data_IF_305560649637
#
_entry.id   IF_305560649637
#
_cell.length_a   1.000
_cell.length_b   1.000
_cell.length_c   1.000
_cell.angle_alpha   90.00
_cell.angle_beta   90.00
_cell.angle_gamma   90.00
#
_symmetry.space_group_name_H-M   'P 1'
#
loop_
_entity.id
_entity.type
_entity.pdbx_description
1 polymer ?
#
# COMPACT_ATOMS: atom_id res chain seq x y z
N UNK A 1 -29.54 -1.34 -11.21
CA UNK A 1 -28.50 -0.31 -10.33
C UNK A 1 -28.11 -0.85 -9.11
N UNK A 2 -26.51 -0.89 -9.39
CA UNK A 2 -25.40 -1.23 -8.56
C UNK A 2 -25.88 -0.78 -6.78
N UNK A 3 -25.19 -1.04 -5.61
CA UNK A 3 -25.30 -0.93 -4.62
C UNK A 3 -23.78 -0.05 -4.23
N UNK A 4 -24.02 0.28 -3.54
CA UNK A 4 -22.57 1.29 -3.03
C UNK A 4 -21.21 0.98 -2.86
N UNK A 5 -21.21 -0.40 -2.50
CA UNK A 5 -20.50 -0.94 -2.67
C UNK A 5 -19.83 -1.47 -3.91
N UNK A 6 -20.22 -1.58 -4.55
CA UNK A 6 -20.17 -2.68 -6.33
C UNK A 6 -19.77 -1.27 -6.97
N UNK A 7 -20.49 0.08 -6.84
CA UNK A 7 -20.08 1.25 -7.14
C UNK A 7 -19.12 1.31 -7.16
N UNK A 8 -18.31 1.74 -5.92
CA UNK A 8 -16.54 1.75 -5.31
C UNK A 8 -15.82 0.69 -5.93
N UNK A 9 -16.53 -0.08 -6.14
CA UNK A 9 -15.39 -1.64 -6.48
C UNK A 9 -15.06 -0.87 -8.58
N UNK A 10 -16.43 -0.63 -8.99
CA UNK A 10 -16.25 -0.64 -10.66
C UNK A 10 -15.33 1.12 -10.19
N UNK A 11 -15.43 2.00 -9.87
CA UNK A 11 -14.70 2.83 -9.17
C UNK A 11 -13.49 3.11 -9.31
N UNK A 12 -12.65 2.23 -8.41
CA UNK A 12 -11.37 1.54 -8.23
C UNK A 12 -10.91 0.80 -9.56
N UNK A 13 -12.10 0.00 -9.30
CA UNK A 13 -11.69 -1.07 -11.40
C UNK A 13 -11.21 0.32 -12.10
N UNK A 14 -11.83 0.94 -12.65
CA UNK A 14 -11.70 2.36 -13.33
C UNK A 14 -10.28 3.46 -13.18
N UNK A 15 -10.26 3.46 -12.14
CA UNK A 15 -9.02 4.15 -11.71
C UNK A 15 -7.60 3.46 -11.81
N UNK A 16 -8.01 2.39 -11.22
CA UNK A 16 -6.65 1.29 -11.27
C UNK A 16 -5.86 1.65 -13.19
N UNK A 17 -7.13 1.38 -13.93
CA UNK A 17 -6.93 1.18 -14.89
C UNK A 17 -6.41 3.00 -16.18
N UNK A 18 -7.28 3.91 -15.71
CA UNK A 18 -6.74 5.26 -15.78
C UNK A 18 -5.63 5.73 -15.07
N UNK A 19 -4.31 5.36 -15.39
CA UNK A 19 -3.51 6.11 -14.99
C UNK A 19 -3.44 7.53 -15.03
N UNK A 20 -3.50 8.39 -16.22
CA UNK A 20 -3.21 9.29 -16.88
C UNK A 20 -4.72 10.26 -16.33
N UNK A 21 -5.13 9.82 -15.43
CA UNK A 21 -6.40 10.32 -14.75
C UNK A 21 -7.55 11.07 -15.30
N UNK A 22 -7.45 11.00 -17.15
CA UNK A 22 -8.16 11.67 -17.74
C UNK A 22 -9.94 11.33 -17.95
N UNK A 23 -10.02 10.60 -17.46
CA UNK A 23 -11.41 9.86 -17.23
C UNK A 23 -11.57 9.07 -18.63
N UNK A 24 -10.56 8.54 -19.25
CA UNK A 24 -10.63 7.47 -20.43
C UNK A 24 -9.91 6.66 -20.66
N UNK A 25 -10.02 5.60 -20.75
CA UNK A 25 -9.44 4.30 -20.37
C UNK A 25 -9.22 3.86 -21.49
N UNK A 26 -7.80 3.73 -22.33
CA UNK A 26 -7.64 3.19 -24.15
C UNK A 26 -8.25 1.88 -23.91
N UNK A 27 -9.37 1.26 -24.75
CA UNK A 27 -9.54 -0.03 -25.24
C UNK A 27 -8.23 -0.92 -24.92
N UNK A 28 -7.05 -1.02 -25.22
CA UNK A 28 -6.18 -2.20 -25.21
C UNK A 28 -5.99 -2.14 -23.53
N UNK A 29 -6.04 -1.14 -22.78
CA UNK A 29 -5.58 -1.26 -21.65
C UNK A 29 -7.22 -2.32 -20.62
N UNK A 30 -8.38 -1.77 -21.14
CA UNK A 30 -9.19 -3.08 -20.38
C UNK A 30 -9.23 -4.35 -21.14
N UNK A 31 -9.08 -4.72 -21.78
CA UNK A 31 -8.58 -5.94 -22.69
C UNK A 31 -7.45 -6.22 -21.98
N UNK A 32 -6.63 -5.92 -21.78
CA UNK A 32 -5.04 -6.53 -20.86
C UNK A 32 -5.31 -6.68 -19.44
N UNK A 33 -6.45 -5.90 -18.84
CA UNK A 33 -7.05 -6.47 -17.27
C UNK A 33 -7.78 -7.38 -17.07
N UNK A 34 -8.49 -7.28 -18.16
CA UNK A 34 -9.91 -8.03 -17.73
C UNK A 34 -9.43 -9.10 -18.02
N UNK A 35 -10.03 -10.16 -16.72
CA UNK A 35 -9.89 -11.28 -16.26
C UNK A 35 -11.12 -12.19 -17.21
N UNK A 36 -11.15 -12.70 -18.01
CA UNK A 36 -12.34 -13.51 -18.92
C UNK A 36 -12.45 -14.72 -18.17
N UNK A 37 -11.30 -15.26 -17.65
CA UNK A 37 -11.93 -16.70 -16.83
C UNK A 37 -12.60 -16.24 -15.51
N UNK A 38 -12.59 -15.61 -15.38
CA UNK A 38 -13.72 -14.90 -13.70
C UNK A 38 -15.05 -14.67 -14.36
N UNK A 39 -15.62 -14.46 -15.65
CA UNK A 39 -16.54 -14.16 -15.82
C UNK A 39 -17.87 -15.59 -15.50
N UNK A 40 -18.95 -14.95 -15.04
CA UNK A 40 -20.11 -15.87 -14.59
C UNK A 40 -19.96 -16.98 -15.48
N UNK A 41 -20.60 -16.63 -16.85
CA UNK A 41 -20.71 -18.00 -17.72
C UNK A 41 -19.95 -18.76 -18.27
N UNK A 42 -18.38 -18.31 -17.84
CA UNK A 42 -17.40 -19.02 -18.15
C UNK A 42 -16.84 -20.32 -16.89
N UNK A 43 -17.04 -19.56 -16.00
CA UNK A 43 -17.24 -20.33 -15.17
C UNK A 43 -18.17 -21.56 -14.84
N UNK A 44 -19.56 -21.14 -14.81
CA UNK A 44 -20.05 -21.95 -14.85
C UNK A 44 -20.53 -22.84 -16.92
N UNK A 45 -19.30 -22.89 -17.52
CA UNK A 45 -18.89 -23.47 -18.83
C UNK A 45 -20.06 -23.43 -19.87
N UNK A 46 -20.77 -22.37 -19.56
CA UNK A 46 -21.95 -21.98 -20.90
C UNK A 46 -20.90 -21.03 -21.55
N UNK A 47 -20.00 -20.41 -21.49
CA UNK A 47 -19.07 -19.19 -22.05
C UNK A 47 -17.36 -19.89 -22.32
N UNK A 48 -16.93 -20.05 -23.55
CA UNK A 48 -15.77 -20.09 -23.31
C UNK A 48 -14.78 -18.86 -22.83
N UNK A 49 -13.64 -18.43 -22.09
CA UNK A 49 -13.05 -17.36 -22.24
C UNK A 49 -13.09 -16.16 -23.26
N UNK A 50 -12.07 -17.03 -24.69
CA UNK A 50 -12.39 -15.92 -25.59
C UNK A 50 -13.34 -15.28 -26.24
N UNK A 51 -14.63 -15.92 -26.05
CA UNK A 51 -15.81 -15.47 -26.23
C UNK A 51 -16.40 -14.75 -25.45
N UNK A 52 -15.95 -14.85 -24.15
CA UNK A 52 -16.06 -13.19 -23.02
C UNK A 52 -15.02 -12.50 -23.36
N UNK A 53 -13.90 -12.38 -23.77
CA UNK A 53 -12.72 -11.52 -24.60
C UNK A 53 -13.98 -10.68 -25.96
N UNK A 54 -14.32 -11.45 -26.55
CA UNK A 54 -14.98 -11.16 -27.90
C UNK A 54 -15.90 -10.54 -27.54
N UNK A 55 -16.81 -10.76 -26.75
CA UNK A 55 -18.27 -10.15 -25.84
C UNK A 55 -17.71 -8.54 -25.64
N UNK A 56 -16.55 -8.56 -24.54
CA UNK A 56 -16.02 -7.59 -24.03
C UNK A 56 -15.54 -5.92 -25.21
N UNK A 57 -15.12 -6.94 -26.04
CA UNK A 57 -14.13 -6.81 -27.21
C UNK A 57 -15.52 -5.78 -28.07
N UNK A 58 -16.72 -6.58 -28.19
CA UNK A 58 -17.84 -5.72 -28.95
C UNK A 58 -18.59 -4.55 -28.45
N UNK A 59 -18.68 -4.74 -27.27
CA UNK A 59 -19.06 -3.80 -26.08
C UNK A 59 -18.60 -2.71 -26.07
N UNK A 60 -17.44 -2.54 -25.40
CA UNK A 60 -16.47 -1.17 -25.40
C UNK A 60 -15.60 -1.27 -26.56
N UNK A 61 -15.45 -1.94 -27.75
CA UNK A 61 -15.36 -1.64 -29.06
C UNK A 61 -16.29 -0.47 -30.03
N UNK A 62 -17.38 -0.25 -29.65
CA UNK A 62 -18.21 0.27 -29.97
C UNK A 62 -18.35 1.59 -29.29
N UNK A 63 -18.12 1.88 -27.61
CA UNK A 63 -18.21 2.84 -27.07
C UNK A 63 -16.89 3.66 -27.36
N UNK A 64 -15.87 2.62 -27.54
CA UNK A 64 -14.16 3.62 -28.11
C UNK A 64 -14.29 4.08 -29.41
N UNK A 65 -15.39 3.60 -30.20
CA UNK A 65 -15.52 4.00 -31.18
C UNK A 65 -15.75 5.25 -31.80
N UNK A 66 -16.88 5.93 -30.61
CA UNK A 66 -17.62 6.85 -30.32
C UNK A 66 -16.63 8.16 -29.89
N UNK A 67 -15.52 7.54 -29.31
CA UNK A 67 -14.31 8.50 -27.98
C UNK A 67 -13.15 7.82 -28.19
N UNK A 68 -12.65 8.05 -29.34
CA UNK A 68 -11.43 8.05 -30.34
C UNK A 68 -10.24 6.78 -29.64
N UNK A 69 -11.03 5.43 -29.56
CA UNK A 69 -10.53 4.48 -28.77
C UNK A 69 -10.26 4.65 -27.27
N UNK A 70 -11.32 5.53 -26.58
CA UNK A 70 -10.96 5.81 -24.91
C UNK A 70 -12.76 4.87 -24.79
N UNK A 71 -12.63 4.50 -23.12
CA UNK A 71 -13.68 3.88 -22.47
C UNK A 71 -13.93 5.26 -21.31
N UNK A 72 -15.24 5.80 -21.37
CA UNK A 72 -15.96 6.40 -20.40
C UNK A 72 -16.52 5.78 -19.26
N UNK A 73 -16.24 6.53 -17.84
CA UNK A 73 -16.45 5.69 -16.73
C UNK A 73 -17.98 5.48 -16.96
N UNK A 74 -18.69 6.13 -17.26
CA UNK A 74 -20.42 6.12 -17.41
C UNK A 74 -20.40 4.33 -18.18
N UNK A 75 -19.71 4.62 -19.41
CA UNK A 75 -19.89 3.53 -20.20
C UNK A 75 -19.10 2.34 -19.01
N UNK A 76 -18.48 2.25 -18.61
CA UNK A 76 -17.80 0.70 -17.72
C UNK A 76 -18.39 0.45 -16.58
N UNK A 77 -19.15 1.86 -16.35
CA UNK A 77 -20.17 1.09 -14.92
C UNK A 77 -21.54 1.01 -16.02
N UNK A 78 -21.85 1.24 -17.16
CA UNK A 78 -23.35 0.60 -17.85
C UNK A 78 -23.25 -1.01 -17.86
N UNK A 79 -21.76 -1.38 -18.38
CA UNK A 79 -21.37 -2.94 -18.77
C UNK A 79 -22.02 -3.52 -17.48
N UNK A 80 -20.98 -2.90 -15.93
CA UNK A 80 -21.54 -3.51 -14.86
C UNK A 80 -22.79 -3.24 -14.63
N UNK A 81 -23.73 -2.35 -14.57
CA UNK A 81 -25.13 -2.63 -14.53
C UNK A 81 -25.70 -4.00 -15.41
N UNK A 82 -25.61 -3.51 -16.30
CA UNK A 82 -25.48 -4.98 -17.33
C UNK A 82 -25.65 -6.22 -16.78
N UNK A 83 -24.24 -7.06 -16.29
CA UNK A 83 -23.83 -7.81 -15.59
C UNK A 83 -24.48 -8.15 -14.55
N UNK A 84 -24.66 -7.06 -13.57
CA UNK A 84 -25.46 -6.93 -12.31
C UNK A 84 -27.05 -7.62 -13.23
N UNK A 85 -27.67 -7.00 -14.10
CA UNK A 85 -28.90 -7.17 -14.26
C UNK A 85 -29.21 -8.77 -14.73
N UNK A 86 -28.37 -8.58 -15.52
CA UNK A 86 -28.01 -10.34 -16.22
C UNK A 86 -28.08 -11.87 -14.96
N UNK A 87 -27.44 -11.13 -13.51
CA UNK A 87 -27.44 -11.60 -12.71
C UNK A 87 -28.78 -12.01 -11.92
N UNK A 88 -29.32 -10.74 -11.86
CA UNK A 88 -30.77 -10.95 -11.16
C UNK A 88 -31.91 -11.52 -12.41
N UNK A 89 -31.53 -11.79 -13.91
CA UNK A 89 -32.72 -12.33 -14.24
C UNK A 89 -32.67 -13.91 -14.09
N UNK A 90 -30.98 -14.08 -13.90
CA UNK A 90 -30.54 -15.78 -13.87
C UNK A 90 -30.93 -16.02 -11.86
N UNK A 91 -31.82 -15.25 -11.12
CA UNK A 91 -32.16 -15.68 -9.71
C UNK A 91 -31.11 -16.17 -8.86
N UNK A 92 -30.13 -15.69 -9.03
CA UNK A 92 -28.51 -15.82 -8.04
C UNK A 92 -29.01 -15.53 -6.56
N UNK A 93 -28.79 -16.29 -5.83
CA UNK A 93 -29.37 -16.12 -4.90
C UNK A 93 -29.13 -14.52 -3.95
N UNK A 94 -27.70 -14.51 -3.68
CA UNK A 94 -27.40 -13.45 -3.20
C UNK A 94 -26.80 -12.06 -4.23
N UNK A 95 -27.30 -11.88 -5.19
CA UNK A 95 -27.08 -10.85 -6.33
C UNK A 95 -25.81 -9.92 -5.48
N UNK A 96 -25.76 -8.91 -4.66
CA UNK A 96 -24.75 -8.18 -3.97
C UNK A 96 -23.78 -8.66 -4.02
N UNK A 97 -23.42 -9.60 -3.23
CA UNK A 97 -21.94 -10.57 -2.56
C UNK A 97 -21.73 -11.44 -4.14
N UNK A 98 -22.66 -11.72 -5.20
CA UNK A 98 -22.09 -12.44 -6.69
C UNK A 98 -21.58 -11.25 -7.25
N UNK A 99 -21.64 -9.73 -7.42
CA UNK A 99 -21.91 -8.98 -8.19
C UNK A 99 -20.53 -8.33 -7.65
N UNK A 100 -20.33 -7.84 -6.40
CA UNK A 100 -18.80 -7.75 -5.80
C UNK A 100 -18.04 -8.40 -6.31
N UNK A 101 -18.04 -9.78 -6.26
CA UNK A 101 -17.12 -10.73 -6.11
C UNK A 101 -16.77 -10.88 -7.59
N UNK A 102 -17.84 -10.98 -8.48
CA UNK A 102 -17.32 -10.66 -10.20
C UNK A 102 -16.12 -9.69 -10.84
N UNK A 103 -17.20 -8.56 -10.17
CA UNK A 103 -16.25 -6.84 -10.26
C UNK A 103 -14.82 -7.00 -9.64
N UNK A 104 -14.49 -7.60 -8.57
CA UNK A 104 -13.28 -7.77 -7.84
C UNK A 104 -12.52 -9.09 -8.41
N UNK A 105 -13.44 -10.05 -8.92
CA UNK A 105 -11.76 -10.83 -9.72
C UNK A 105 -12.20 -10.87 -11.18
N UNK A 106 -13.41 -9.85 -11.83
CA UNK A 106 -12.69 -9.69 -13.39
C UNK A 106 -11.76 -8.74 -13.57
N UNK A 107 -11.69 -7.64 -12.52
CA UNK A 107 -10.87 -6.98 -12.50
C UNK A 107 -9.33 -7.19 -11.95
N UNK A 108 -9.23 -8.41 -11.35
CA UNK A 108 -8.46 -8.55 -10.34
C UNK A 108 -8.28 -7.36 -9.27
N UNK A 109 -9.03 -6.96 -8.37
CA UNK A 109 -9.18 -6.27 -7.29
C UNK A 109 -8.47 -7.29 -6.28
N UNK A 110 -8.20 -8.23 -6.09
CA UNK A 110 -7.82 -8.91 -4.80
C UNK A 110 -6.39 -8.91 -4.87
N UNK A 111 -6.08 -8.18 -6.25
CA UNK A 111 -4.03 -8.20 -6.72
C UNK A 111 -3.56 -5.70 -5.86
N UNK A 112 -4.71 -5.63 -5.74
CA UNK A 112 -4.84 -4.60 -5.12
C UNK A 112 -5.88 -3.81 -3.80
N UNK A 113 -4.66 -3.51 -3.00
CA UNK A 113 -4.96 -3.24 -1.96
C UNK A 113 -6.29 -1.93 -1.68
N UNK A 114 -7.57 -2.33 -0.92
CA UNK A 114 -8.25 -1.22 -0.81
C UNK A 114 -7.81 -0.74 0.46
N UNK A 115 -8.26 0.52 0.80
CA UNK A 115 -9.02 1.90 -0.17
C UNK A 115 -8.28 2.23 -1.15
N UNK A 116 -6.73 2.13 -1.51
CA UNK A 116 -6.12 2.78 -1.61
C UNK A 116 -5.56 2.63 -3.38
N UNK A 117 -5.92 1.48 -3.90
CA UNK A 117 -5.73 1.03 -5.33
C UNK A 117 -4.23 0.66 -4.89
N UNK A 118 -3.12 0.46 -3.89
CA UNK A 118 -1.88 -0.26 -3.90
C UNK A 118 -1.76 -1.28 -4.09
N UNK A 119 -0.87 -1.89 -5.13
CA UNK A 119 -0.47 -3.11 -5.64
C UNK A 119 0.70 -3.58 -4.88
N UNK A 120 0.14 -5.08 -4.03
CA UNK A 120 0.76 -5.38 -3.28
C UNK A 120 2.45 -5.98 -4.16
N UNK A 121 3.87 -6.09 -3.59
CA UNK A 121 4.54 -7.01 -4.22
C UNK A 121 4.81 -8.08 -3.65
N UNK A 122 4.13 -8.44 -2.73
CA UNK A 122 4.11 -10.02 -2.65
C UNK A 122 2.65 -10.24 -1.97
N UNK A 123 2.30 -11.35 -1.66
CA UNK A 123 1.49 -12.03 -1.33
C UNK A 123 0.86 -11.36 0.16
N UNK A 124 -0.51 -11.16 0.31
CA UNK A 124 -1.26 -10.35 1.53
C UNK A 124 -0.80 -11.11 2.65
N UNK A 125 -0.96 -12.23 2.32
CA UNK A 125 -0.64 -13.49 3.88
C UNK A 125 0.68 -13.73 4.25
N UNK A 126 1.49 -12.81 3.37
CA UNK A 126 3.02 -13.47 3.18
C UNK A 126 3.58 -12.42 4.39
N UNK A 127 4.41 -13.15 5.63
CA UNK A 127 5.19 -11.64 6.39
C UNK A 127 6.19 -11.22 5.94
N UNK A 128 6.47 -10.09 5.54
CA UNK A 128 7.53 -9.13 5.43
C UNK A 128 8.64 -10.12 5.60
N UNK A 129 9.70 -10.26 4.60
CA UNK A 129 10.55 -10.89 4.94
C UNK A 129 12.07 -10.08 4.38
N UNK A 130 13.66 -10.88 4.52
CA UNK A 130 15.03 -9.70 4.24
C UNK A 130 14.92 -8.33 4.39
N UNK A 131 14.88 -7.68 3.47
CA UNK A 131 15.20 -6.14 3.09
C UNK A 131 13.36 -5.69 3.71
N UNK A 132 12.36 -6.01 3.05
CA UNK A 132 11.33 -5.48 3.37
C UNK A 132 10.87 -5.24 5.02
N UNK A 133 11.31 -6.90 5.59
CA UNK A 133 11.02 -6.76 7.15
C UNK A 133 11.79 -5.80 8.03
N UNK A 134 12.70 -4.95 7.37
CA UNK A 134 13.84 -3.72 7.93
C UNK A 134 13.37 -2.47 7.55
N UNK A 135 12.76 -2.50 5.78
CA UNK A 135 12.57 -0.81 5.42
C UNK A 135 10.80 -0.58 5.92
N UNK A 136 10.93 0.78 6.64
CA UNK A 136 9.28 1.41 6.94
C UNK A 136 8.69 1.26 5.77
N UNK A 137 7.79 0.86 5.93
CA UNK A 137 6.26 0.78 5.04
C UNK A 137 5.84 2.91 5.41
N UNK A 138 5.21 3.47 4.14
CA UNK A 138 4.27 4.61 3.89
C UNK A 138 2.77 4.21 4.47
N UNK A 139 2.33 5.15 5.63
CA UNK A 139 1.34 5.19 5.63
C UNK A 139 0.61 6.04 4.77
N UNK A 140 -0.66 5.28 3.47
CA UNK A 140 -0.97 6.02 2.35
C UNK A 140 -3.05 6.05 2.77
N UNK A 141 -3.70 6.78 1.96
CA UNK A 141 -4.94 7.05 1.95
C UNK A 141 -5.52 7.78 0.77
N UNK A 142 -6.60 7.62 0.88
CA UNK A 142 -7.32 7.99 -0.60
C UNK A 142 -8.01 9.53 0.24
N UNK A 143 -8.06 10.64 -0.30
CA UNK A 143 -8.96 11.37 0.17
C UNK A 143 -9.24 12.68 -1.34
N UNK A 144 -10.67 12.78 -1.12
CA UNK A 144 -11.38 13.85 -1.80
C UNK A 144 -10.61 15.31 -1.85
N UNK A 145 -10.31 15.77 -2.92
CA UNK A 145 -9.35 16.92 -3.28
C UNK A 145 -10.67 18.02 -3.12
N UNK A 146 -11.12 18.78 -2.00
CA UNK A 146 -11.65 19.98 -1.59
C UNK A 146 -11.81 21.11 -2.55
N UNK A 147 -12.68 21.27 -3.61
CA UNK A 147 -12.54 22.54 -4.44
C UNK A 147 -12.24 23.72 -4.26
N UNK A 148 -11.73 23.78 -2.80
CA UNK A 148 -11.46 25.14 -2.21
C UNK A 148 -9.95 25.17 -2.44
N UNK A 149 -9.29 24.13 -2.86
CA UNK A 149 -7.44 24.79 -2.66
C UNK A 149 -6.87 24.64 -4.17
N UNK A 150 -7.60 25.22 -5.10
CA UNK A 150 -7.13 25.81 -6.19
C UNK A 150 -6.10 27.14 -5.85
N UNK A 151 -4.96 27.07 -6.38
CA UNK A 151 -3.74 28.12 -5.72
C UNK A 151 -4.67 29.20 -6.49
N UNK A 152 -4.66 30.66 -6.01
CA UNK A 152 -5.34 31.69 -6.81
C UNK A 152 -3.67 31.63 -7.50
N UNK A 153 -4.19 31.30 -8.95
CA UNK A 153 -3.25 31.82 -9.85
C UNK A 153 -4.26 32.93 -10.53
N UNK A 154 -3.56 33.90 -10.54
CA UNK A 154 -4.23 35.76 -11.01
C UNK A 154 -4.32 35.46 -12.18
N UNK A 155 -5.78 35.47 -12.62
CA UNK A 155 -6.21 35.15 -14.06
C UNK A 155 -6.59 36.54 -14.27
N UNK A 156 -5.91 38.06 -14.84
CA UNK A 156 -6.33 39.03 -15.57
C UNK A 156 -6.90 38.82 -17.11
N UNK A 157 -8.10 38.09 -16.99
CA UNK A 157 -8.84 37.86 -18.62
C UNK A 157 -9.98 37.73 -18.74
N UNK A 158 -10.91 38.30 -18.43
CA UNK A 158 -12.29 38.17 -18.48
C UNK A 158 -12.69 37.95 -20.42
N UNK A 159 -12.56 36.26 -20.39
CA UNK A 159 -13.37 35.80 -21.55
C UNK A 159 -14.54 34.45 -20.78
N UNK A 160 -15.90 34.95 -21.30
CA UNK A 160 -16.78 34.65 -20.94
C UNK A 160 -16.91 33.29 -21.40
N UNK A 161 -16.85 32.23 -20.87
CA UNK A 161 -16.83 30.96 -21.18
C UNK A 161 -18.18 30.28 -20.41
N UNK A 162 -19.15 29.97 -21.37
CA UNK A 162 -20.25 29.33 -21.00
C UNK A 162 -20.53 27.92 -20.64
N UNK A 163 -20.78 27.58 -19.56
CA UNK A 163 -20.51 26.09 -19.06
C UNK A 163 -21.25 24.86 -19.97
N UNK A 164 -19.94 24.43 -20.90
CA UNK A 164 -20.80 23.14 -21.55
C UNK A 164 -20.49 22.03 -20.19
N UNK A 165 -21.43 21.03 -20.16
CA UNK A 165 -21.38 20.26 -18.57
C UNK A 165 -20.25 18.92 -19.25
N UNK A 166 -18.97 19.24 -19.29
CA UNK A 166 -17.90 18.21 -19.49
C UNK A 166 -17.86 17.26 -17.98
N UNK A 167 -18.22 15.81 -18.19
CA UNK A 167 -17.63 15.43 -17.49
C UNK A 167 -15.90 15.81 -16.68
N UNK A 168 -16.22 16.13 -15.41
CA UNK A 168 -15.07 16.52 -14.83
C UNK A 168 -14.10 14.90 -14.89
N UNK A 169 -12.63 15.54 -14.61
CA UNK A 169 -11.69 14.66 -14.83
C UNK A 169 -11.72 14.53 -13.21
N UNK A 170 -11.90 13.03 -13.29
CA UNK A 170 -11.72 12.38 -11.92
C UNK A 170 -10.63 12.19 -10.86
N UNK A 171 -9.57 12.56 -11.66
CA UNK A 171 -8.13 12.25 -11.14
C UNK A 171 -8.06 13.73 -10.43
N UNK A 172 -8.88 14.77 -10.67
CA UNK A 172 -8.97 15.76 -10.13
C UNK A 172 -9.78 16.00 -8.73
N UNK A 173 -10.57 14.73 -8.77
CA UNK A 173 -11.27 14.56 -7.30
C UNK A 173 -10.67 14.01 -6.33
N UNK A 174 -9.68 13.25 -6.33
CA UNK A 174 -8.96 12.20 -5.62
C UNK A 174 -7.12 12.60 -5.67
N UNK A 175 -6.67 12.15 -4.82
CA UNK A 175 -5.20 12.20 -4.54
C UNK A 175 -5.30 11.42 -3.26
N UNK A 176 -3.86 10.57 -3.54
CA UNK A 176 -3.53 9.49 -2.71
C UNK A 176 -2.23 10.88 -1.74
N UNK A 177 -3.04 10.66 -0.72
CA UNK A 177 -2.13 10.80 0.63
C UNK A 177 -0.72 9.72 1.08
N UNK A 178 0.19 10.22 1.76
CA UNK A 178 0.99 9.68 2.66
C UNK A 178 2.10 10.19 3.16
N UNK A 179 2.48 9.43 4.29
CA UNK A 179 3.68 9.86 5.34
C UNK A 179 4.69 9.09 4.90
N UNK A 180 5.48 9.09 4.70
CA UNK A 180 7.09 8.18 4.59
C UNK A 180 7.33 7.81 5.44
N UNK A 181 7.76 6.42 5.73
CA UNK A 181 8.48 5.68 6.61
C UNK A 181 8.05 5.89 8.16
N UNK A 182 7.05 5.66 8.12
CA UNK A 182 6.21 5.77 9.56
C UNK A 182 5.64 4.73 10.26
N UNK A 183 5.63 3.67 9.00
CA UNK A 183 5.01 2.12 9.88
C UNK A 183 5.92 1.12 9.74
N UNK A 184 5.89 0.31 10.76
CA UNK A 184 6.76 -1.17 11.19
C UNK A 184 6.36 -2.08 10.43
N UNK A 185 7.37 -2.47 9.42
CA UNK A 185 6.68 -4.31 9.03
C UNK A 185 6.98 -5.16 9.80
N UNK A 186 5.66 -5.10 10.59
CA UNK A 186 5.79 -6.38 11.54
C UNK A 186 4.89 -7.41 11.46
N UNK A 187 3.80 -7.22 10.70
CA UNK A 187 2.96 -7.71 10.10
C UNK A 187 2.20 -8.54 8.79
N UNK A 188 1.60 -9.40 8.32
CA UNK A 188 1.20 -9.22 7.26
C UNK A 188 0.08 -8.58 6.98
N UNK A 189 -0.24 -8.35 5.73
CA UNK A 189 -1.29 -7.20 5.76
C UNK A 189 -2.59 -8.39 5.72
N UNK A 190 -2.70 -9.57 5.24
CA UNK A 190 -3.25 -10.54 5.17
C UNK A 190 -4.22 -10.54 6.59
N UNK A 191 -3.07 -10.37 7.78
CA UNK A 191 -4.14 -10.36 9.07
C UNK A 191 -4.53 -9.10 9.42
N UNK A 192 -5.05 -8.25 8.58
CA UNK A 192 -5.60 -7.06 8.80
C UNK A 192 -7.22 -7.35 8.11
N UNK A 193 -7.97 -6.51 8.67
CA UNK A 193 -9.04 -6.35 7.88
C UNK A 193 -8.70 -5.58 6.39
N UNK A 194 -9.66 -6.29 5.56
CA UNK A 194 -9.54 -5.50 4.07
C UNK A 194 -9.78 -4.16 4.06
N UNK A 195 -10.69 -3.70 4.14
CA UNK A 195 -10.38 -1.97 4.83
C UNK A 195 -9.24 -1.58 4.70
N UNK A 196 -8.51 -1.70 6.01
CA UNK A 196 -7.41 -1.39 6.41
C UNK A 196 -5.99 -1.82 5.49
N UNK A 197 -6.00 -2.93 5.00
CA UNK A 197 -4.79 -3.73 3.92
C UNK A 197 -4.40 -2.00 2.95
N UNK A 198 -4.96 -1.71 2.67
CA UNK A 198 -4.21 -0.55 1.52
C UNK A 198 -3.56 0.68 2.05
N UNK A 199 -3.83 0.97 3.45
CA UNK A 199 -2.95 1.78 4.14
C UNK A 199 -1.61 1.63 4.23
N UNK A 200 -1.40 0.60 3.94
CA UNK A 200 0.66 0.46 4.09
C UNK A 200 0.90 0.11 2.84
N UNK A 201 1.75 0.24 2.30
CA UNK A 201 2.68 0.56 1.49
C UNK A 201 4.19 0.63 1.24
N UNK A 202 4.81 -0.38 0.60
CA UNK A 202 6.23 0.00 0.77
C UNK A 202 6.64 1.29 -0.99
N UNK A 203 8.08 1.58 -0.12
CA UNK A 203 8.28 2.77 -1.09
C UNK A 203 8.36 2.26 -2.33
N UNK A 204 8.56 0.64 -3.17
CA UNK A 204 8.62 0.52 -4.30
C UNK A 204 7.02 0.00 -4.76
N UNK A 205 6.28 -0.25 -4.14
CA UNK A 205 4.34 -0.49 -4.49
C UNK A 205 4.05 0.94 -4.97
N UNK A 206 5.02 2.22 -4.22
CA UNK A 206 4.13 3.82 -4.69
C UNK A 206 5.01 4.05 -5.73
N UNK A 207 5.82 3.22 -6.73
CA UNK A 207 6.47 3.72 -7.71
C UNK A 207 6.06 4.30 -9.18
N UNK A 208 5.83 5.21 -9.74
CA UNK A 208 4.74 5.79 -10.41
C UNK A 208 3.62 6.37 -9.87
N UNK A 209 3.18 6.38 -9.09
CA UNK A 209 2.07 6.57 -8.49
C UNK A 209 1.97 8.54 -7.87
N UNK A 210 0.97 9.03 -8.39
CA UNK A 210 0.97 10.45 -8.12
C UNK A 210 0.74 10.84 -6.54
N UNK A 211 1.66 10.32 -5.44
CA UNK A 211 1.40 10.68 -3.99
C UNK A 211 2.03 11.84 -3.49
N UNK A 212 0.38 12.62 -3.29
CA UNK A 212 1.04 14.07 -1.99
C UNK A 212 1.87 13.42 -0.52
N UNK A 213 2.87 13.56 -0.32
CA UNK A 213 3.41 13.42 1.08
C UNK A 213 3.19 14.41 2.07
N UNK A 214 2.51 13.91 2.80
CA UNK A 214 2.79 15.34 4.22
C UNK A 214 4.29 15.00 4.77
N UNK A 215 4.99 16.18 5.37
CA UNK A 215 5.87 15.98 6.28
C UNK A 215 6.08 15.35 7.54
N UNK A 216 6.77 14.41 7.77
CA UNK A 216 6.38 13.82 9.13
C UNK A 216 7.03 14.79 10.33
N UNK A 217 6.08 14.73 11.47
CA UNK A 217 6.77 15.57 12.79
C UNK A 217 8.25 15.03 13.54
N UNK A 218 8.53 16.42 14.25
CA UNK A 218 9.57 15.67 15.10
C UNK A 218 8.92 15.08 16.13
N UNK A 219 9.34 13.82 16.04
CA UNK A 219 8.99 13.20 17.39
C UNK A 219 10.24 12.31 18.21
N UNK A 220 9.93 12.79 19.58
CA UNK A 220 10.70 11.13 20.06
C UNK A 220 10.26 9.89 19.61
N UNK A 221 10.85 8.79 19.41
CA UNK A 221 10.62 7.35 19.09
C UNK A 221 9.49 6.82 19.99
N UNK A 222 8.45 7.46 20.02
CA UNK A 222 7.29 6.50 20.35
C UNK A 222 6.60 6.16 19.27
N UNK A 223 5.36 5.37 19.58
CA UNK A 223 5.01 4.57 18.68
C UNK A 223 3.43 4.43 19.00
N UNK A 224 2.25 4.72 17.48
CA UNK A 224 1.19 4.34 17.95
C UNK A 224 0.73 3.09 17.78
N UNK A 225 -0.58 2.58 18.59
CA UNK A 225 -1.15 1.17 18.12
C UNK A 225 -1.61 1.59 16.89
N UNK A 226 -1.97 0.29 16.09
CA UNK A 226 -3.46 0.57 15.13
C UNK A 226 -4.28 -0.31 15.62
N UNK A 227 -5.35 -0.15 16.25
CA UNK A 227 -6.57 -0.87 16.68
C UNK A 227 -7.73 -0.99 16.00
N UNK A 228 -8.30 -1.76 15.90
CA UNK A 228 -10.22 -1.57 15.38
C UNK A 228 -10.82 -2.56 16.10
N UNK A 229 -11.96 -2.38 16.16
CA UNK A 229 -13.48 -3.13 16.62
C UNK A 229 -13.36 -4.08 15.30
N UNK A 230 -13.67 -5.53 16.31
CA UNK A 230 -13.90 -6.63 15.25
C UNK A 230 -15.29 -6.99 15.61
N UNK A 231 -15.91 -6.38 16.96
CA UNK A 231 -17.52 -6.80 17.37
C UNK A 231 -17.49 -5.78 18.13
N UNK A 232 -18.86 -5.68 19.09
CA UNK A 232 -18.87 -5.11 20.07
C UNK A 232 -17.92 -4.68 20.99
N UNK A 233 -17.25 -4.23 21.44
CA UNK A 233 -17.03 -4.06 22.56
C UNK A 233 -15.61 -4.73 22.11
N UNK A 234 -15.45 -5.11 21.16
CA UNK A 234 -13.87 -6.04 21.06
C UNK A 234 -13.37 -5.47 20.26
N UNK A 235 -11.85 -5.66 20.93
CA UNK A 235 -10.64 -4.77 19.75
C UNK A 235 -9.56 -6.11 19.38
N UNK A 236 -9.38 -5.76 18.42
CA UNK A 236 -8.21 -6.29 17.85
C UNK A 236 -6.76 -4.83 17.05
N UNK A 237 -5.66 -5.29 17.67
CA UNK A 237 -4.36 -4.59 17.01
C UNK A 237 -3.38 -5.46 16.90
N UNK A 238 -2.49 -4.33 16.23
CA UNK A 238 -1.16 -4.71 16.01
C UNK A 238 -0.12 -3.39 17.00
N UNK A 239 0.31 -3.85 17.78
CA UNK A 239 1.35 -3.23 18.56
C UNK A 239 2.24 -2.61 18.28
N UNK A 240 2.50 -1.03 18.10
CA UNK A 240 3.65 -0.36 18.18
C UNK A 240 4.11 -0.20 16.70
N UNK A 241 3.24 0.05 15.95
CA UNK A 241 2.93 -0.06 14.09
C UNK A 241 3.37 1.23 14.29
N UNK A 242 2.86 2.03 14.30
CA UNK A 242 2.93 3.87 13.31
C UNK A 242 3.68 4.71 14.54
N UNK A 243 4.48 5.46 13.66
CA UNK A 243 5.22 6.38 14.55
C UNK A 243 4.90 7.80 14.58
N UNK A 244 4.90 8.07 16.11
CA UNK A 244 4.35 9.08 16.63
C UNK A 244 4.74 10.57 15.44
N UNK A 245 5.77 10.50 14.92
CA UNK A 245 5.90 11.47 13.75
C UNK A 245 4.80 11.35 12.87
N UNK A 246 3.59 10.94 12.93
CA UNK A 246 2.49 10.89 12.25
C UNK A 246 1.84 11.76 13.23
N UNK A 247 1.35 13.50 12.19
CA UNK A 247 0.31 14.33 13.21
C UNK A 247 -1.30 13.48 12.67
N UNK A 248 -1.96 13.37 14.11
CA UNK A 248 -3.28 12.41 14.20
C UNK A 248 -4.20 13.73 13.25
N UNK A 249 -4.01 15.05 13.27
CA UNK A 249 -5.00 15.72 13.23
C UNK A 249 -5.01 16.06 11.24
N UNK A 250 -3.63 15.60 10.61
CA UNK A 250 -3.48 15.50 9.21
C UNK A 250 -4.23 14.04 8.68
N UNK A 251 -4.94 13.20 9.69
CA UNK A 251 -5.57 12.15 9.28
C UNK A 251 -6.98 12.43 8.98
N UNK A 252 -7.28 11.49 7.57
CA UNK A 252 -9.00 11.30 7.69
C UNK A 252 -9.30 11.02 9.18
N UNK A 253 -10.59 11.49 9.18
CA UNK A 253 -11.20 11.09 10.42
C UNK A 253 -11.43 9.01 10.37
N UNK A 254 -11.71 8.30 9.21
CA UNK A 254 -11.91 6.94 9.18
C UNK A 254 -10.59 6.26 9.46
N UNK A 255 -9.54 6.84 8.95
CA UNK A 255 -7.79 6.37 9.49
C UNK A 255 -7.50 6.75 11.04
N UNK A 256 -7.43 7.61 11.47
CA UNK A 256 -7.45 8.41 12.91
C UNK A 256 -8.17 7.82 13.96
N UNK A 257 -9.06 7.42 13.99
CA UNK A 257 -10.37 6.39 15.04
C UNK A 257 -9.32 4.95 15.11
N UNK A 258 -8.36 4.41 14.23
CA UNK A 258 -7.58 2.99 14.66
C UNK A 258 -6.74 3.27 14.94
N UNK A 259 -5.98 4.60 15.17
CA UNK A 259 -4.79 5.24 15.98
C UNK A 259 -4.93 5.56 17.35
N UNK A 260 -4.18 4.87 18.31
CA UNK A 260 -4.64 4.83 19.78
C UNK A 260 -3.06 4.88 20.35
N UNK A 261 -2.85 5.29 21.74
CA UNK A 261 -2.01 5.07 22.27
C UNK A 261 -1.78 3.91 23.28
N UNK A 262 -0.82 3.24 23.42
CA UNK A 262 -0.65 1.88 23.88
C UNK A 262 -1.29 1.88 25.24
N UNK A 263 -1.34 2.84 26.15
CA UNK A 263 -1.96 3.16 27.33
C UNK A 263 -4.12 2.57 27.24
N UNK A 264 -4.30 3.52 25.77
CA UNK A 264 -5.49 3.57 25.51
C UNK A 264 -6.10 1.85 25.03
N UNK A 265 -5.19 1.21 24.07
CA UNK A 265 -5.38 -0.32 23.59
C UNK A 265 -5.68 -1.12 24.85
N UNK A 266 -4.59 -1.12 25.72
CA UNK A 266 -4.93 -1.72 26.95
C UNK A 266 -5.98 -1.41 27.86
N UNK A 267 -6.03 -0.39 28.37
CA UNK A 267 -7.38 0.11 28.81
C UNK A 267 -8.42 -0.47 27.81
N UNK A 268 -8.64 -0.65 26.39
CA UNK A 268 -9.82 -1.32 26.08
C UNK A 268 -9.63 -2.45 25.42
N UNK A 269 -8.59 -3.16 26.48
CA UNK A 269 -8.48 -4.91 26.43
C UNK A 269 -8.64 -5.09 25.16
N UNK A 270 -7.33 -4.67 24.48
CA UNK A 270 -7.18 -5.53 22.69
C UNK A 270 -6.48 -6.43 22.55
N UNK A 271 -7.14 -7.43 21.81
CA UNK A 271 -6.14 -8.90 21.29
C UNK A 271 -5.14 -8.24 20.44
N UNK A 272 -3.78 -8.63 20.59
CA UNK A 272 -3.03 -8.30 19.95
C UNK A 272 -2.44 -9.38 18.70
N UNK A 273 -2.26 -8.88 17.26
CA UNK A 273 -1.98 -9.86 16.38
C UNK A 273 -0.69 -10.19 16.56
N UNK A 274 -0.10 -11.24 16.37
CA UNK A 274 1.44 -11.73 16.40
C UNK A 274 1.85 -11.18 15.22
N UNK A 275 2.60 -10.34 16.39
CA UNK A 275 3.93 -9.12 15.49
C UNK A 275 5.25 -10.41 15.13
N UNK A 276 5.57 -10.09 14.39
CA UNK A 276 6.99 -10.84 13.80
C UNK A 276 8.45 -9.59 14.10
N UNK A 277 8.92 -9.09 15.31
CA UNK A 277 10.00 -8.07 14.57
C UNK A 277 11.23 -8.51 14.22
N UNK A 278 11.04 -8.31 12.80
CA UNK A 278 12.20 -8.72 11.93
C UNK A 278 13.51 -8.45 12.31
N UNK A 279 14.57 -9.45 13.06
CA UNK A 279 15.75 -9.38 13.20
C UNK A 279 16.62 -9.48 12.24
N UNK A 280 17.11 -8.43 11.98
CA UNK A 280 17.82 -7.99 10.47
C UNK A 280 19.14 -8.88 10.30
N UNK A 281 19.00 -9.71 9.69
CA UNK A 281 19.79 -11.01 9.61
C UNK A 281 21.25 -10.76 9.35
N UNK A 282 21.69 -9.47 8.79
CA UNK A 282 23.30 -8.83 8.71
C UNK A 282 23.71 -8.86 10.11
N UNK A 283 22.73 -8.27 11.23
CA UNK A 283 23.05 -8.29 12.65
C UNK A 283 22.39 -9.60 13.19
N UNK A 284 23.25 -10.86 12.76
CA UNK A 284 22.80 -11.92 13.45
C UNK A 284 23.43 -11.68 15.24
N UNK A 285 22.73 -11.62 15.96
CA UNK A 285 23.20 -11.27 17.74
C UNK A 285 24.51 -12.17 18.03
N UNK A 286 25.30 -11.37 17.87
CA UNK A 286 26.85 -11.53 18.34
C UNK A 286 26.62 -12.15 20.04
N UNK A 287 26.49 -11.29 20.75
CA UNK A 287 25.44 -11.93 21.89
C UNK A 287 23.99 -11.68 22.55
N UNK A 288 23.81 -12.32 23.54
CA UNK A 288 22.25 -12.41 24.27
C UNK A 288 22.79 -11.24 25.13
N UNK A 289 23.82 -10.29 25.19
CA UNK A 289 23.99 -9.37 25.69
C UNK A 289 23.73 -7.76 24.93
N UNK A 290 23.75 -8.39 23.84
CA UNK A 290 23.60 -6.76 22.90
C UNK A 290 22.32 -6.72 22.00
N UNK A 291 21.49 -6.97 22.70
CA UNK A 291 19.90 -6.61 22.62
C UNK A 291 19.45 -5.28 22.92
N UNK A 292 19.06 -4.31 21.92
CA UNK A 292 18.54 -3.23 22.30
C UNK A 292 19.52 -1.81 22.60
N UNK A 293 19.67 -0.81 21.29
CA UNK A 293 20.73 -0.11 21.76
C UNK A 293 21.26 0.10 20.65
N UNK A 294 21.47 -0.03 19.15
CA UNK A 294 22.39 -0.08 17.73
C UNK A 294 22.85 1.56 17.46
N UNK A 295 21.51 2.32 18.17
CA UNK A 295 21.74 3.67 17.78
C UNK A 295 23.20 4.53 19.12
N UNK A 296 22.91 3.92 20.45
CA UNK A 296 24.23 4.21 21.29
C UNK A 296 25.40 3.61 20.98
N UNK A 297 25.21 2.57 20.55
CA UNK A 297 26.07 1.41 19.97
C UNK A 297 27.42 2.36 18.88
N UNK A 298 26.38 2.43 17.78
CA UNK A 298 26.67 3.68 16.62
C UNK A 298 27.61 4.78 17.38
N UNK A 299 27.12 5.52 18.24
CA UNK A 299 27.39 6.61 18.86
C UNK A 299 28.49 5.79 19.39
N UNK A 300 28.83 5.25 20.18
CA UNK A 300 30.05 4.84 20.85
C UNK A 300 31.04 4.31 20.26
N UNK A 301 30.81 3.65 19.09
CA UNK A 301 32.40 3.57 18.46
C UNK A 301 32.33 4.28 17.61
N UNK A 302 31.33 5.73 17.13
CA UNK A 302 31.94 6.80 16.61
C UNK A 302 32.75 7.73 17.52
N UNK A 303 32.06 7.99 18.45
CA UNK A 303 32.84 8.13 19.80
C UNK A 303 34.26 7.64 19.92
N UNK A 304 34.49 6.41 20.00
CA UNK A 304 35.98 5.77 19.36
C UNK A 304 36.60 5.86 18.41
N UNK A 305 35.65 5.90 17.26
CA UNK A 305 36.68 6.39 16.11
C UNK A 305 37.12 8.07 15.91
N UNK A 306 36.18 8.84 16.65
CA UNK A 306 36.82 9.91 17.01
C UNK A 306 37.39 10.44 17.82
N UNK A 307 37.76 9.35 19.37
CA UNK A 307 38.65 9.16 19.90
C UNK A 307 40.46 9.11 18.96
N UNK A 308 39.57 7.89 18.50
CA UNK A 308 41.01 7.25 17.47
C UNK A 308 41.58 8.32 17.04
N UNK A 309 41.63 8.83 15.74
CA UNK A 309 41.71 9.88 15.03
C UNK A 309 41.81 10.89 16.12
N UNK A 310 41.81 11.40 17.45
CA UNK A 310 42.22 12.25 17.64
C UNK A 310 43.21 12.29 18.75
N UNK A 311 43.86 10.50 18.42
CA UNK A 311 45.31 10.57 19.30
C UNK A 311 45.18 9.73 20.38
N UNK A 312 43.67 9.94 20.81
CA UNK A 312 44.19 8.94 21.80
C UNK A 312 43.75 7.52 22.12
N UNK A 313 44.86 6.75 22.63
CA UNK A 313 45.43 5.30 22.51
C UNK A 313 43.96 4.37 22.45
N UNK A 314 42.79 4.30 21.92
CA UNK A 314 41.92 3.56 22.13
C UNK A 314 42.29 2.12 20.69
N UNK A 315 42.92 2.72 19.25
CA UNK A 315 43.02 1.82 18.42
C UNK A 315 43.63 0.26 18.96
N UNK A 316 44.99 0.53 19.69
CA UNK A 316 45.02 -0.98 20.17
C UNK A 316 44.03 -1.83 21.17
N UNK A 317 43.56 -1.40 21.77
CA UNK A 317 42.34 -1.97 22.27
C UNK A 317 41.59 -2.55 21.22
N UNK A 318 40.82 -2.13 20.46
CA UNK A 318 40.61 -2.26 19.19
C UNK A 318 41.01 -3.61 18.59
N UNK A 319 42.40 -3.16 18.20
CA UNK A 319 43.09 -4.45 17.58
C UNK A 319 43.89 -5.87 18.12
N UNK A 320 44.19 -5.07 19.29
CA UNK A 320 44.27 -6.49 20.22
C UNK A 320 43.20 -7.33 20.65
N UNK A 321 41.65 -6.78 20.68
CA UNK A 321 40.53 -8.13 20.77
C UNK A 321 40.46 -8.61 19.11
N UNK A 322 40.39 -8.01 18.21
CA UNK A 322 40.24 -8.61 16.89
C UNK A 322 41.29 -9.82 16.80
N UNK A 323 42.52 -9.00 16.94
CA UNK A 323 43.38 -10.25 16.91
C UNK A 323 43.91 -11.68 17.39
N UNK A 324 43.21 -11.55 18.45
CA UNK A 324 43.47 -12.58 19.60
C UNK A 324 42.15 -13.48 19.59
N UNK A 325 40.95 -12.98 18.90
CA UNK A 325 39.97 -13.82 18.30
C UNK A 325 40.17 -14.57 17.28
N UNK A 326 40.83 -13.78 15.91
CA UNK A 326 40.74 -14.61 14.91
C UNK A 326 42.43 -15.36 14.66
N UNK A 327 42.95 -15.18 15.91
CA UNK A 327 44.15 -16.33 16.18
C UNK A 327 43.62 -17.40 16.58
N UNK A 328 42.47 -17.83 17.28
CA UNK A 328 42.51 -19.20 17.35
C UNK A 328 41.23 -19.87 16.28
N UNK A 329 40.58 -19.20 15.28
CA UNK A 329 39.91 -19.35 14.11
C UNK A 329 40.72 -19.56 13.52
N UNK A 330 41.87 -19.53 13.11
CA UNK A 330 42.81 -20.02 11.98
C UNK A 330 43.08 -21.66 11.82
N UNK A 331 42.29 -22.22 11.73
CA UNK A 331 42.15 -23.58 10.34
C UNK A 331 42.42 -23.01 9.47
N UNK A 332 43.38 -24.14 8.19
CA UNK A 332 43.46 -23.44 6.76
C UNK A 332 41.94 -23.26 6.08
N UNK A 333 41.32 -22.25 6.53
CA UNK A 333 40.42 -21.66 5.25
C UNK A 333 41.37 -20.97 4.46
N UNK A 334 41.37 -21.79 3.12
CA UNK A 334 41.21 -21.53 1.65
C UNK A 334 39.86 -21.00 1.25
N UNK A 335 39.88 -19.28 2.01
CA UNK A 335 38.77 -18.43 1.19
C UNK A 335 38.94 -18.04 -0.57
N UNK A 336 38.37 -18.44 -1.49
CA UNK A 336 38.93 -17.99 -2.78
C UNK A 336 38.43 -16.44 -2.87
N UNK A 337 37.61 -16.10 -2.06
CA UNK A 337 36.48 -15.06 -1.93
C UNK A 337 38.20 -13.73 -1.83
N UNK A 338 38.85 -13.60 -2.63
CA UNK A 338 39.68 -12.34 -2.87
C UNK A 338 38.92 -10.76 -3.11
N UNK A 339 38.99 -10.03 -1.66
CA UNK A 339 38.24 -9.02 -1.50
C UNK A 339 38.85 -7.99 -2.61
N UNK A 340 38.20 -7.23 -3.51
CA UNK A 340 38.34 -6.11 -4.37
C UNK A 340 37.75 -5.23 -3.52
N UNK A 341 37.91 -4.42 -2.26
CA UNK A 341 38.10 -3.18 -1.88
C UNK A 341 39.34 -2.39 -1.74
N UNK A 342 39.68 -1.68 -2.83
CA UNK A 342 40.60 -0.56 -2.61
C UNK A 342 40.49 0.51 -1.58
N UNK A 343 41.55 0.44 -0.57
CA UNK A 343 42.11 1.18 -0.32
C UNK A 343 43.50 1.23 -0.07
#
# INVERSE_FOLDING_TARGET
MLSESEYHLVVVAFQSMDHGGIGLIPLSEVKQRYFAHAHPRVKEGKMAPSAARDTLDHHFGLCAADHDGGITFDEFLAYHEKIADEAYDEQVGDIPAFTERTITELWRLGDVLLPTGVRPLFSISQAPSALYAVTPMTLVWVERRSQQQQPAVASSSSAKVTPTAGRGDLSALFVLRGIKDVVRPTFSRGDLPDELQGYFAYPEELTGMAVEYLPPQISMQNWYDFCWEYADNKYCGVEGIISTRVDRELLPAGLRQFLCTHSTAIARQTQWIPSRQAVNPMYKKTSTSYGVGVTEECRRIHYWKVNTFAGKQYGNQYHGLCGKQFSKAAGPVKSSAATGMNI
#
